data_IF_484059039931
#
_entry.id   IF_484059039931
#
_cell.length_a   1.000
_cell.length_b   1.000
_cell.length_c   1.000
_cell.angle_alpha   90.00
_cell.angle_beta   90.00
_cell.angle_gamma   90.00
#
_symmetry.space_group_name_H-M   'P 1'
#
loop_
_entity.id
_entity.type
_entity.pdbx_description
1 polymer ?
#
# COMPACT_ATOMS: atom_id res chain seq x y z
N UNK A 1 3.63 6.71 -1.50
CA UNK A 1 4.59 5.54 -0.93
C UNK A 1 5.76 5.73 -0.96
N UNK A 2 6.44 5.90 -2.02
CA UNK A 2 7.82 5.73 -2.14
C UNK A 2 8.16 7.55 -1.70
N UNK A 3 7.57 8.16 -2.26
CA UNK A 3 8.21 9.88 -1.94
C UNK A 3 8.01 9.69 -0.15
N UNK A 4 7.16 9.22 0.50
CA UNK A 4 6.93 10.08 1.71
C UNK A 4 8.01 8.63 2.30
N UNK A 5 8.45 7.65 1.72
CA UNK A 5 9.50 7.19 2.53
C UNK A 5 10.84 7.96 2.65
N UNK A 6 11.18 8.51 1.60
CA UNK A 6 12.13 9.69 1.50
C UNK A 6 11.84 10.65 2.35
N UNK A 7 10.86 10.95 2.51
CA UNK A 7 10.56 12.38 3.69
C UNK A 7 11.13 11.73 4.99
N UNK A 8 10.85 10.43 5.33
CA UNK A 8 10.30 9.72 6.36
C UNK A 8 11.89 10.32 7.03
N UNK A 9 12.86 9.36 6.41
CA UNK A 9 14.02 9.62 6.15
C UNK A 9 15.06 10.74 6.02
N UNK A 10 14.44 11.78 5.87
CA UNK A 10 14.79 13.06 5.27
C UNK A 10 15.63 13.56 4.28
N UNK A 11 15.83 12.08 3.06
CA UNK A 11 16.68 12.23 1.91
C UNK A 11 16.26 13.20 1.20
N UNK A 12 15.96 14.56 0.83
CA UNK A 12 15.53 14.88 0.01
C UNK A 12 15.94 14.86 -1.69
N UNK A 13 17.36 14.32 -1.38
CA UNK A 13 17.48 13.79 -2.98
C UNK A 13 17.12 13.10 -3.79
N UNK A 14 16.98 11.84 -2.84
CA UNK A 14 15.90 10.68 -3.23
C UNK A 14 14.54 10.83 -3.66
N UNK A 15 14.02 11.81 -2.78
CA UNK A 15 12.52 12.44 -2.61
C UNK A 15 12.61 12.88 -4.29
N UNK A 16 13.13 14.32 -4.38
CA UNK A 16 13.37 14.68 -6.13
C UNK A 16 13.52 13.75 -6.97
N UNK A 17 14.13 12.98 -6.84
CA UNK A 17 14.23 11.36 -8.23
C UNK A 17 12.94 10.64 -8.12
N UNK A 18 12.78 10.67 -7.00
CA UNK A 18 11.26 10.18 -6.95
C UNK A 18 10.11 10.94 -7.59
N UNK A 19 9.84 11.75 -7.35
CA UNK A 19 8.96 12.33 -7.70
C UNK A 19 9.00 12.89 -9.42
N UNK A 20 10.29 13.03 -9.93
CA UNK A 20 10.68 13.29 -11.33
C UNK A 20 10.61 12.02 -11.98
N UNK A 21 10.05 10.70 -11.08
CA UNK A 21 10.45 9.53 -12.25
C UNK A 21 9.47 9.45 -13.06
N UNK A 22 10.04 8.37 -14.39
CA UNK A 22 10.04 8.90 -15.49
C UNK A 22 8.49 7.75 -15.48
N UNK A 23 8.12 6.35 -14.76
CA UNK A 23 7.36 5.39 -14.14
C UNK A 23 6.89 4.83 -12.89
N UNK A 24 6.07 4.30 -12.67
CA UNK A 24 6.32 3.50 -11.13
C UNK A 24 7.19 2.79 -11.20
N UNK A 25 7.52 2.00 -11.90
CA UNK A 25 8.79 0.98 -11.76
C UNK A 25 10.05 1.91 -11.24
N UNK A 26 10.32 3.37 -12.08
CA UNK A 26 11.66 4.18 -11.66
C UNK A 26 11.38 4.43 -10.08
N UNK A 27 10.10 4.81 -10.03
CA UNK A 27 9.91 5.27 -8.62
C UNK A 27 10.15 4.25 -7.08
N UNK A 28 10.07 3.23 -7.74
CA UNK A 28 10.00 1.80 -6.82
C UNK A 28 11.77 1.80 -6.92
N UNK A 29 12.48 1.89 -7.84
CA UNK A 29 13.75 1.80 -7.59
C UNK A 29 14.28 2.58 -6.78
N UNK A 30 14.19 4.16 -7.12
CA UNK A 30 14.87 4.83 -6.30
C UNK A 30 14.53 5.14 -4.55
N UNK A 31 13.19 4.26 -4.84
CA UNK A 31 12.67 4.22 -3.31
C UNK A 31 13.10 3.07 -2.41
N UNK A 32 14.09 2.22 -3.08
CA UNK A 32 15.11 1.33 -2.20
C UNK A 32 16.50 2.31 -2.02
N UNK A 33 16.92 2.98 -2.94
CA UNK A 33 17.95 3.75 -2.21
C UNK A 33 17.72 4.76 -1.58
N UNK A 34 16.82 5.15 -0.68
CA UNK A 34 16.53 6.17 0.42
C UNK A 34 17.68 5.48 1.34
N UNK A 35 18.42 6.57 1.52
CA UNK A 35 19.32 6.55 2.84
C UNK A 35 18.98 6.97 4.13
N UNK A 36 19.43 6.55 4.95
CA UNK A 36 19.35 6.48 6.41
C UNK A 36 17.79 5.24 6.94
N UNK A 37 17.77 4.53 6.03
CA UNK A 37 16.50 3.95 5.99
C UNK A 37 16.78 2.46 7.41
N UNK A 38 15.73 2.80 8.26
CA UNK A 38 15.65 1.84 9.48
C UNK A 38 14.34 1.20 9.46
N UNK A 39 14.09 0.25 9.80
CA UNK A 39 13.38 -0.90 9.10
C UNK A 39 12.37 -0.77 10.22
N UNK A 40 12.47 -0.85 11.22
CA UNK A 40 11.56 -0.59 12.48
C UNK A 40 11.00 0.56 12.26
N UNK A 41 11.50 1.93 12.11
CA UNK A 41 10.97 3.68 11.78
C UNK A 41 9.75 2.90 10.88
N UNK A 42 10.10 2.47 9.40
CA UNK A 42 10.00 1.85 8.38
C UNK A 42 8.44 1.44 8.29
N UNK A 43 8.12 0.23 9.31
CA UNK A 43 7.09 -0.66 9.83
C UNK A 43 6.22 0.21 10.59
N UNK A 44 6.86 1.11 11.35
CA UNK A 44 6.09 2.26 12.27
C UNK A 44 5.11 2.32 11.42
N UNK A 45 5.33 2.90 10.19
CA UNK A 45 4.78 4.37 9.77
C UNK A 45 4.27 3.88 8.62
N UNK A 46 4.56 2.30 8.10
CA UNK A 46 4.41 2.21 6.48
C UNK A 46 2.59 2.50 6.05
N UNK A 47 2.24 1.58 7.26
CA UNK A 47 0.51 1.46 6.83
C UNK A 47 -0.34 3.05 6.71
N UNK A 48 0.21 3.66 7.74
CA UNK A 48 -0.13 5.15 7.86
C UNK A 48 -0.24 6.04 6.58
N UNK A 49 0.91 5.63 6.23
CA UNK A 49 1.40 6.69 4.79
C UNK A 49 0.22 5.39 3.72
N UNK A 50 0.24 4.64 3.24
CA UNK A 50 -0.63 3.72 2.25
C UNK A 50 -1.39 4.27 2.37
N UNK A 51 -2.25 4.25 3.76
CA UNK A 51 -3.91 5.03 4.38
C UNK A 51 -4.04 6.24 3.31
N UNK A 52 -2.97 7.07 3.78
CA UNK A 52 -2.86 8.66 3.45
C UNK A 52 -3.00 8.56 1.66
N UNK A 53 -1.85 7.93 1.20
CA UNK A 53 -1.81 7.87 -0.62
C UNK A 53 -3.18 7.33 -0.83
N UNK A 54 -4.10 5.97 -0.48
CA UNK A 54 -4.92 5.60 -0.89
C UNK A 54 -6.07 6.36 -0.89
N UNK A 55 -6.35 7.34 -0.05
CA UNK A 55 -7.56 8.11 0.62
C UNK A 55 -7.11 9.54 -0.58
N UNK A 56 -5.93 9.90 -1.09
CA UNK A 56 -5.93 11.05 -1.86
C UNK A 56 -6.09 10.57 -3.18
N UNK A 57 -6.09 8.97 -3.60
CA UNK A 57 -6.59 8.60 -4.83
C UNK A 57 -7.72 8.50 -4.82
N UNK A 58 -8.28 8.10 -4.29
CA UNK A 58 -9.61 7.60 -3.99
C UNK A 58 -10.41 8.86 -3.91
N UNK A 59 -9.92 9.55 -2.78
CA UNK A 59 -10.72 10.78 -3.06
C UNK A 59 -10.82 12.25 -4.19
N UNK A 60 -9.79 11.83 -4.65
CA UNK A 60 -10.08 13.00 -6.09
C UNK A 60 -10.40 12.47 -7.20
N UNK A 61 -10.83 11.40 -7.13
CA UNK A 61 -11.49 10.60 -8.26
C UNK A 61 -12.70 9.05 -8.07
N UNK A 62 -13.71 10.33 -8.34
CA UNK A 62 -15.31 9.85 -8.32
C UNK A 62 -15.49 8.15 -8.26
N UNK A 63 -14.90 8.41 -10.07
CA UNK A 63 -15.26 6.43 -10.69
C UNK A 63 -14.75 5.66 -9.29
N UNK A 64 -13.22 5.72 -9.01
CA UNK A 64 -12.70 5.13 -8.27
C UNK A 64 -13.42 4.60 -6.77
N UNK A 65 -13.60 6.08 -6.14
CA UNK A 65 -14.21 6.37 -4.90
C UNK A 65 -15.43 5.60 -4.58
N UNK A 66 -16.70 5.14 -5.86
CA UNK A 66 -17.46 4.88 -5.77
C UNK A 66 -17.40 3.00 -6.12
N UNK A 67 -16.38 2.79 -6.80
CA UNK A 67 -15.77 1.53 -7.44
C UNK A 67 -15.34 0.71 -5.84
N UNK A 68 -14.44 1.63 -4.73
CA UNK A 68 -14.13 1.26 -3.50
C UNK A 68 -15.43 1.30 -2.78
N UNK A 69 -16.12 1.92 -2.43
CA UNK A 69 -17.39 1.51 -1.73
C UNK A 69 -18.42 0.75 -2.43
N UNK A 70 -18.35 0.36 -3.57
CA UNK A 70 -18.92 -0.88 -3.77
C UNK A 70 -18.58 -2.57 -3.33
N UNK A 71 -17.54 -2.04 -2.87
CA UNK A 71 -16.71 -3.22 -1.76
C UNK A 71 -17.49 -4.24 -0.67
N UNK A 72 -18.72 -2.98 -0.25
CA UNK A 72 -19.42 -3.11 0.99
C UNK A 72 -18.55 -3.64 2.01
N UNK A 73 -18.84 -4.71 2.61
CA UNK A 73 -18.32 -4.70 3.83
C UNK A 73 -16.80 -6.66 3.62
N UNK A 74 -17.40 -6.02 2.25
CA UNK A 74 -16.37 -7.52 2.17
C UNK A 74 -14.61 -6.93 2.40
N UNK A 75 -14.06 -8.43 2.72
CA UNK A 75 -12.58 -8.25 3.46
C UNK A 75 -12.04 -8.20 1.70
N UNK A 76 -11.22 -7.05 1.95
CA UNK A 76 -10.09 -6.65 0.84
C UNK A 76 -8.71 -7.70 0.79
N UNK A 77 -8.26 -8.22 -0.39
CA UNK A 77 -7.09 -9.06 -0.13
C UNK A 77 -6.05 -8.80 -1.44
N UNK A 78 -4.54 -9.09 -1.35
CA UNK A 78 -3.87 -8.76 -2.26
C UNK A 78 -3.27 -10.17 -2.31
N UNK A 79 -4.10 -10.93 -4.04
CA UNK A 79 -3.74 -12.76 -3.92
C UNK A 79 -2.43 -12.24 -4.48
N UNK A 80 -1.63 -11.69 -3.70
CA UNK A 80 0.12 -12.12 -4.21
C UNK A 80 1.10 -13.01 -3.76
N UNK A 81 1.84 -14.41 -4.28
CA UNK A 81 2.41 -15.15 -3.49
C UNK A 81 4.30 -14.48 -3.49
N UNK A 82 4.34 -13.58 -3.74
CA UNK A 82 5.68 -13.00 -3.63
C UNK A 82 5.40 -11.77 -2.67
N UNK A 83 4.55 -11.67 -2.35
CA UNK A 83 4.34 -9.98 -1.23
C UNK A 83 3.57 -10.45 -0.31
N UNK A 84 4.57 -10.82 1.16
CA UNK A 84 4.10 -11.15 2.20
C UNK A 84 3.88 -9.89 3.19
N UNK A 85 3.74 -8.65 2.75
CA UNK A 85 3.83 -7.81 3.66
C UNK A 85 2.34 -6.95 3.36
N UNK A 86 2.28 -6.55 1.51
CA UNK A 86 1.16 -5.87 1.59
C UNK A 86 -0.11 -6.85 1.02
N UNK A 87 0.16 -8.16 0.13
CA UNK A 87 -0.62 -9.48 0.13
C UNK A 87 -0.78 -10.10 1.29
N UNK A 88 -1.41 -11.15 0.93
CA UNK A 88 -1.64 -12.13 1.95
C UNK A 88 -0.53 -13.55 1.45
N UNK A 89 0.42 -13.43 0.86
CA UNK A 89 1.58 -14.21 0.33
C UNK A 89 0.93 -16.05 -0.19
N UNK A 90 -0.64 -15.66 -0.55
CA UNK A 90 -1.12 -16.79 -1.56
C UNK A 90 -1.40 -15.85 -2.75
N UNK A 91 -1.32 -17.05 -3.92
CA UNK A 91 -1.17 -16.79 -5.09
C UNK A 91 -3.38 -17.10 -5.40
N UNK A 92 -3.73 -16.66 -6.56
CA UNK A 92 -5.83 -16.28 -6.48
C UNK A 92 -6.20 -17.44 -6.32
N UNK A 93 -5.64 -18.27 -6.72
CA UNK A 93 -5.75 -19.81 -7.00
C UNK A 93 -5.32 -21.02 -5.88
N UNK A 94 -5.10 -20.40 -5.01
CA UNK A 94 -4.60 -21.33 -4.13
C UNK A 94 -5.34 -21.47 -3.21
N UNK A 95 -5.65 -23.57 -2.59
CA UNK A 95 -6.33 -23.48 -1.91
C UNK A 95 -6.47 -23.21 -0.52
N UNK A 96 -7.51 -22.60 -0.28
CA UNK A 96 -8.11 -22.33 0.68
C UNK A 96 -7.37 -20.63 0.98
N UNK A 97 -7.39 -20.17 0.23
CA UNK A 97 -7.12 -18.79 0.47
C UNK A 97 -8.07 -17.71 0.80
N UNK A 98 -9.53 -18.35 0.72
CA UNK A 98 -10.48 -17.58 1.39
C UNK A 98 -10.76 -17.75 3.31
N UNK A 99 -9.68 -18.56 3.59
CA UNK A 99 -10.08 -18.95 4.92
C UNK A 99 -8.37 -17.52 5.63
N UNK A 100 -8.42 -16.71 6.31
CA UNK A 100 -7.88 -15.98 6.97
C UNK A 100 -6.28 -16.24 7.52
N UNK A 101 -7.09 -17.41 8.15
CA UNK A 101 -5.66 -18.69 8.95
C UNK A 101 -4.74 -19.55 7.87
N UNK A 102 -5.01 -19.64 7.04
CA UNK A 102 -4.43 -19.92 5.96
C UNK A 102 -2.90 -18.90 5.25
N UNK A 103 -3.10 -17.53 5.52
CA UNK A 103 -2.71 -16.61 4.62
C UNK A 103 -1.21 -16.74 5.66
N UNK A 104 -0.19 -16.46 4.53
CA UNK A 104 1.55 -16.26 4.97
C UNK A 104 1.63 -14.80 5.11
N UNK A 105 0.96 -13.95 5.14
CA UNK A 105 1.26 -12.35 4.83
C UNK A 105 0.49 -11.38 5.43
N UNK A 106 0.39 -9.95 5.71
CA UNK A 106 0.26 -9.31 6.59
C UNK A 106 -1.37 -8.41 5.99
N UNK A 107 -1.31 -9.15 4.06
CA UNK A 107 -2.76 -7.90 3.73
C UNK A 107 -2.53 -6.52 4.35
N UNK A 108 -1.68 -5.84 4.32
CA UNK A 108 -1.79 -4.49 4.72
C UNK A 108 -2.20 -3.24 3.67
N UNK A 109 -2.11 -3.63 2.36
CA UNK A 109 -2.85 -2.96 1.35
C UNK A 109 -4.34 -3.23 1.00
N UNK A 110 -4.89 -4.44 1.61
CA UNK A 110 -6.44 -4.64 1.94
C UNK A 110 -6.97 -4.27 3.38
N UNK A 111 -6.30 -4.02 4.08
CA UNK A 111 -6.72 -3.25 5.27
C UNK A 111 -6.51 -2.10 5.20
N UNK A 112 -5.49 -1.22 4.41
CA UNK A 112 -5.10 -0.15 3.95
C UNK A 112 -6.91 0.63 3.54
N UNK A 113 -7.15 -0.48 2.03
CA UNK A 113 -7.91 0.14 1.41
C UNK A 113 -9.32 0.00 2.37
N UNK A 114 -9.30 -0.90 3.13
CA UNK A 114 -11.03 -0.79 3.70
C UNK A 114 -10.74 0.53 5.15
N UNK A 115 -9.78 0.59 5.25
CA UNK A 115 -9.59 1.94 6.06
C UNK A 115 -10.15 2.96 5.75
N UNK A 116 -9.73 3.18 4.66
CA UNK A 116 -9.93 4.20 3.34
C UNK A 116 -11.71 4.10 3.23
N UNK A 117 -11.97 3.37 2.60
CA UNK A 117 -13.59 2.94 2.24
C UNK A 117 -14.00 3.07 3.77
N UNK A 118 -14.00 3.37 4.60
CA UNK A 118 -14.31 3.78 6.01
C UNK A 118 -14.72 5.01 6.15
N UNK A 119 -13.41 4.99 5.93
CA UNK A 119 -13.32 7.06 6.05
C UNK A 119 -13.87 7.56 5.19
N UNK A 120 -14.27 6.99 3.86
CA UNK A 120 -15.10 7.84 2.50
C UNK A 120 -15.97 7.77 2.69
N UNK A 121 -16.76 6.54 3.85
CA UNK A 121 -18.31 6.24 3.31
C UNK A 121 -19.19 7.14 4.46
N UNK A 122 -18.12 8.27 5.70
CA UNK A 122 -18.36 8.94 6.31
C UNK A 122 -18.81 10.44 5.63
#
# INVERSE_FOLDING_TARGET
MMAEKARLFDDNETLQKIIHAPNPGAAKAFGREVRGFKQDIWDANRYNIVVKANLAKFSQNEALKQFLLATNERVLVEASPVDKIWGIGLAEDAENIENPLTWKGLNLLGFALMEVRAQLAN
#
